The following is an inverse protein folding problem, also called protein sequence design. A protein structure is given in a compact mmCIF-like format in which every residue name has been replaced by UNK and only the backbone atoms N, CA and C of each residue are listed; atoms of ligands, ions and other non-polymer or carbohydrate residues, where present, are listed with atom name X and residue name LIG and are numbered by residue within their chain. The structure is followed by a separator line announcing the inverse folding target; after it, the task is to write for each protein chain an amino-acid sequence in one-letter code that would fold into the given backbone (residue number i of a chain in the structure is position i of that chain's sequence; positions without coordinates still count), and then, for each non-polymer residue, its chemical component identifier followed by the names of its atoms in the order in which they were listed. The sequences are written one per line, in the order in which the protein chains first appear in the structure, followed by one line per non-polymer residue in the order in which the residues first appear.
data_IF_959984149841
#
_entry.id   IF_959984149841
#
_cell.length_a   1.000
_cell.length_b   1.000
_cell.length_c   1.000
_cell.angle_alpha   90.00
_cell.angle_beta   90.00
_cell.angle_gamma   90.00
#
_symmetry.space_group_name_H-M   'P 1'
#
loop_
_entity.id
_entity.type
_entity.pdbx_description
1 polymer ?
#
# COMPACT_ATOMS: atom_id res chain seq x y z
N UNK A 1 29.83 -20.60 1.96
CA UNK A 1 28.03 -20.55 2.12
C UNK A 1 27.94 -20.25 3.62
N UNK A 2 27.28 -18.80 3.59
CA UNK A 2 26.93 -18.13 4.73
C UNK A 2 25.72 -16.92 3.91
N UNK A 3 24.79 -17.59 4.08
CA UNK A 3 23.71 -16.31 4.05
C UNK A 3 23.29 -15.41 5.34
N UNK A 4 23.33 -14.30 5.52
CA UNK A 4 23.11 -13.39 6.97
C UNK A 4 22.56 -12.30 6.16
N UNK A 5 21.62 -11.88 5.86
CA UNK A 5 20.77 -10.89 6.63
C UNK A 5 20.99 -9.54 5.97
N UNK A 6 20.24 -9.17 4.98
CA UNK A 6 19.94 -7.68 3.64
C UNK A 6 18.34 -7.99 3.67
N UNK A 7 17.75 -7.79 5.07
CA UNK A 7 16.15 -7.31 5.12
C UNK A 7 16.17 -5.92 4.94
N UNK A 8 16.71 -4.89 4.28
CA UNK A 8 16.38 -3.50 4.26
C UNK A 8 14.66 -3.38 5.13
N UNK A 9 14.78 -2.23 6.03
CA UNK A 9 14.11 -2.29 6.95
C UNK A 9 12.41 -1.63 5.96
N UNK A 10 11.74 -2.66 6.02
CA UNK A 10 10.66 -2.44 5.66
C UNK A 10 9.71 -1.21 5.86
N UNK A 11 9.66 -0.69 7.13
CA UNK A 11 9.35 -0.18 8.02
C UNK A 11 10.00 1.79 7.60
N UNK A 12 10.93 1.58 6.75
CA UNK A 12 11.45 3.02 6.27
C UNK A 12 10.48 3.37 4.97
N UNK A 13 10.31 2.75 4.33
CA UNK A 13 9.38 2.85 3.21
C UNK A 13 8.13 3.27 3.62
N UNK A 14 7.26 2.43 4.44
CA UNK A 14 6.15 2.93 4.93
C UNK A 14 6.20 4.53 5.62
N UNK A 15 7.05 4.94 5.82
CA UNK A 15 6.48 6.44 6.52
C UNK A 15 6.20 7.60 5.82
N UNK A 16 6.33 7.94 4.50
CA UNK A 16 6.14 8.85 3.36
C UNK A 16 4.92 8.20 2.49
N UNK A 17 4.40 7.35 2.81
CA UNK A 17 3.12 6.55 2.55
C UNK A 17 2.30 6.77 3.56
N UNK A 18 2.17 6.30 4.84
CA UNK A 18 1.29 6.44 5.59
C UNK A 18 0.80 8.59 6.12
N UNK A 19 2.38 8.78 5.73
CA UNK A 19 1.99 10.38 6.19
C UNK A 19 0.95 11.11 5.47
N UNK A 20 0.72 11.15 3.97
CA UNK A 20 -0.38 11.59 3.29
C UNK A 20 -1.59 11.06 3.06
N UNK A 21 -2.07 9.71 3.75
CA UNK A 21 -3.39 9.20 4.28
C UNK A 21 -4.21 10.11 5.18
N UNK A 22 -2.84 10.06 6.11
CA UNK A 22 -3.68 10.60 7.41
C UNK A 22 -4.72 12.20 6.86
N UNK A 23 -4.40 12.89 6.02
CA UNK A 23 -5.24 14.14 5.47
C UNK A 23 -6.63 14.06 4.42
N UNK A 24 -6.57 12.69 3.73
CA UNK A 24 -7.24 12.15 3.03
C UNK A 24 -8.29 11.29 3.52
N UNK A 25 -9.90 11.16 3.91
CA UNK A 25 -10.81 10.37 3.94
C UNK A 25 -10.96 9.71 3.20
N UNK A 26 -10.01 8.53 3.06
CA UNK A 26 -10.47 7.41 1.76
C UNK A 26 -11.78 6.57 1.60
N UNK A 27 -12.60 7.11 2.77
CA UNK A 27 -13.92 6.45 2.07
C UNK A 27 -14.86 6.94 3.17
N UNK A 28 -15.31 8.27 2.82
CA UNK A 28 -16.69 9.00 3.58
C UNK A 28 -18.04 8.02 2.68
N UNK A 29 -18.42 7.35 3.27
CA UNK A 29 -19.56 6.62 3.46
C UNK A 29 -20.52 6.94 5.07
N UNK A 30 -21.10 7.63 4.77
CA UNK A 30 -21.71 8.27 6.01
C UNK A 30 -22.61 7.05 6.92
N UNK A 31 -22.05 6.78 8.20
CA UNK A 31 -22.63 5.84 8.57
C UNK A 31 -21.56 6.09 9.36
N UNK A 32 -22.08 6.17 11.19
CA UNK A 32 -21.61 6.51 12.21
C UNK A 32 -21.39 4.90 12.95
N UNK A 33 -20.27 4.38 12.90
CA UNK A 33 -19.53 3.24 13.25
C UNK A 33 -18.69 2.32 12.51
N UNK A 34 -17.64 3.13 11.13
CA UNK A 34 -16.11 2.79 10.58
C UNK A 34 -15.35 3.15 11.51
N UNK A 35 -14.89 3.40 11.89
CA UNK A 35 -13.89 3.73 12.66
C UNK A 35 -11.92 2.91 12.91
N UNK A 36 -12.71 2.26 12.81
CA UNK A 36 -11.46 1.41 13.21
C UNK A 36 -10.67 0.36 11.94
N UNK A 37 -11.84 0.32 10.82
CA UNK A 37 -11.85 -0.41 10.08
C UNK A 37 -10.88 -0.18 8.89
N UNK A 38 -10.59 1.30 8.79
CA UNK A 38 -10.31 1.97 7.42
C UNK A 38 -8.68 1.81 7.77
N UNK A 39 -8.16 1.54 8.89
CA UNK A 39 -6.29 1.28 8.67
C UNK A 39 -5.74 0.24 8.56
N UNK A 40 -6.77 -0.95 8.03
CA UNK A 40 -5.83 -2.08 7.53
C UNK A 40 -5.82 -1.74 6.08
N UNK A 41 -6.45 -1.33 5.26
CA UNK A 41 -6.47 -0.81 3.85
C UNK A 41 -5.27 -0.01 3.66
N UNK A 42 -4.76 0.85 4.59
CA UNK A 42 -4.05 1.70 4.32
C UNK A 42 -2.58 1.01 4.25
N UNK A 43 -2.16 -0.19 5.36
CA UNK A 43 -1.65 -1.24 5.21
C UNK A 43 -1.35 -2.26 4.07
N UNK A 44 -2.25 -2.52 3.50
CA UNK A 44 -2.64 -3.65 3.07
C UNK A 44 -2.79 -3.38 1.28
N UNK A 45 -3.00 -2.30 0.82
CA UNK A 45 -2.81 -1.46 -0.62
C UNK A 45 -1.12 -1.42 -0.65
N UNK A 46 -0.06 -0.74 -0.13
CA UNK A 46 1.45 -0.89 -0.32
C UNK A 46 1.90 -2.45 -0.02
N UNK A 47 1.35 -3.20 0.87
CA UNK A 47 2.08 -4.52 1.07
C UNK A 47 1.45 -5.23 -0.27
N UNK A 48 0.34 -5.55 -0.47
CA UNK A 48 0.21 -5.68 -2.03
C UNK A 48 0.55 -5.70 -3.56
N UNK A 49 0.80 -4.19 -3.62
CA UNK A 49 1.41 -3.78 -4.77
C UNK A 49 3.20 -3.65 -4.37
N UNK A 50 3.88 -3.55 -3.28
CA UNK A 50 5.41 -4.11 -3.53
C UNK A 50 5.09 -5.25 -3.87
N UNK A 51 4.65 -6.56 -3.22
CA UNK A 51 4.47 -8.09 -4.07
C UNK A 51 4.34 -8.29 -5.33
N UNK A 52 3.45 -7.52 -5.96
CA UNK A 52 3.12 -7.61 -7.21
C UNK A 52 4.76 -6.98 -8.22
N UNK A 53 4.83 -5.69 -7.66
CA UNK A 53 5.50 -5.04 -8.77
C UNK A 53 7.22 -5.17 -8.28
N UNK A 54 7.95 -5.32 -7.22
CA UNK A 54 9.08 -5.60 -6.95
C UNK A 54 9.30 -7.35 -6.41
N UNK A 55 8.46 -7.81 -5.62
CA UNK A 55 8.89 -9.12 -5.08
C UNK A 55 8.14 -10.43 -6.03
N UNK A 56 7.45 -9.69 -7.25
CA UNK A 56 7.20 -11.07 -8.27
C UNK A 56 6.19 -12.19 -7.45
N UNK A 57 5.78 -11.86 -6.46
CA UNK A 57 4.62 -12.93 -5.63
C UNK A 57 3.83 -13.64 -6.95
N UNK A 58 3.47 -14.80 -6.74
CA UNK A 58 2.49 -15.03 -7.66
C UNK A 58 1.11 -14.77 -6.88
N UNK A 59 -0.11 -13.62 -6.93
CA UNK A 59 -1.18 -13.29 -6.17
C UNK A 59 -1.72 -14.15 -6.57
N UNK A 60 -1.97 -15.52 -7.37
CA UNK A 60 -3.02 -16.32 -7.70
C UNK A 60 -3.55 -17.01 -6.51
N UNK A 61 -2.70 -17.13 -5.50
CA UNK A 61 -3.32 -17.78 -4.50
C UNK A 61 -3.95 -17.01 -3.36
N UNK A 62 -4.45 -16.05 -3.83
CA UNK A 62 -4.85 -15.41 -3.34
C UNK A 62 -5.55 -14.11 -3.01
N UNK A 63 -6.84 -14.66 -4.15
CA UNK A 63 -7.41 -14.05 -5.11
C UNK A 63 -8.48 -12.86 -4.41
N UNK A 64 -8.84 -12.76 -3.02
CA UNK A 64 -9.63 -11.66 -2.18
C UNK A 64 -8.65 -10.49 -2.16
N UNK A 65 -7.48 -10.95 -1.96
CA UNK A 65 -5.89 -9.54 -2.03
C UNK A 65 -6.05 -8.95 -3.64
N UNK A 66 -5.99 -10.03 -4.14
CA UNK A 66 -6.18 -9.41 -5.50
C UNK A 66 -6.91 -8.82 -6.29
N UNK A 67 -8.43 -9.09 -6.00
CA UNK A 67 -9.69 -8.29 -5.60
C UNK A 67 -9.39 -6.90 -5.51
N UNK A 68 -9.04 -7.30 -4.09
CA UNK A 68 -8.68 -5.55 -3.11
C UNK A 68 -7.93 -4.66 -4.18
N UNK A 69 -6.47 -5.05 -4.45
CA UNK A 69 -5.82 -4.41 -5.16
C UNK A 69 -6.80 -3.86 -6.28
N UNK A 70 -7.25 -4.31 -7.11
CA UNK A 70 -8.11 -3.95 -8.40
C UNK A 70 -9.17 -2.89 -7.89
N UNK A 71 -9.61 -2.67 -6.46
CA UNK A 71 -10.33 -2.43 -5.69
C UNK A 71 -9.44 -0.39 -5.30
N UNK A 72 -8.58 -0.79 -4.96
CA UNK A 72 -7.59 0.08 -4.88
C UNK A 72 -6.83 0.47 -6.01
N UNK A 73 -6.70 -0.03 -6.84
CA UNK A 73 -6.07 1.17 -8.13
C UNK A 73 -7.12 1.81 -8.67
N UNK A 74 -8.79 1.71 -8.09
CA UNK A 74 -9.61 2.45 -8.74
C UNK A 74 -9.42 3.73 -7.89
N UNK A 75 -9.20 3.73 -6.82
CA UNK A 75 -9.18 4.92 -5.70
C UNK A 75 -8.38 6.01 -6.37
N UNK A 76 -8.51 7.45 -6.57
CA UNK A 76 -7.75 8.31 -6.74
C UNK A 76 -6.79 8.57 -5.46
N UNK A 77 -6.70 8.57 -4.38
CA UNK A 77 -6.27 8.70 -3.13
C UNK A 77 -4.55 7.55 -3.15
N UNK A 78 -5.65 6.22 -3.42
CA UNK A 78 -3.74 5.67 -3.71
C UNK A 78 -3.49 5.52 -4.67
N UNK A 79 -3.56 6.19 -6.04
CA UNK A 79 -2.87 6.26 -7.16
C UNK A 79 -1.93 8.03 -7.19
N UNK A 80 -2.73 8.92 -6.36
CA UNK A 80 -1.81 9.98 -5.56
C UNK A 80 -0.86 9.38 -4.67
N UNK A 81 -0.87 8.22 -3.78
CA UNK A 81 0.31 8.17 -2.81
C UNK A 81 1.20 6.99 -3.62
N UNK A 82 1.35 6.62 -4.80
CA UNK A 82 1.88 6.06 -5.32
C UNK A 82 3.38 6.23 -5.49
N UNK A 83 4.36 5.55 -5.78
CA UNK A 83 5.96 5.98 -5.37
C UNK A 83 6.72 6.88 -6.23
N UNK A 84 5.86 6.73 -7.51
CA UNK A 84 6.03 7.33 -8.62
C UNK A 84 5.98 9.02 -8.59
N UNK A 85 4.44 9.49 -7.92
CA UNK A 85 4.13 10.76 -7.87
C UNK A 85 5.04 11.36 -6.52
N UNK A 86 5.50 10.87 -5.49
CA UNK A 86 5.93 11.79 -4.60
C UNK A 86 7.22 12.48 -5.06
N UNK A 87 7.15 13.41 -4.30
CA UNK A 87 8.39 14.55 -4.32
C UNK A 87 9.56 14.43 -4.70
N UNK A 88 9.97 13.05 -3.92
CA UNK A 88 11.45 12.95 -3.63
C UNK A 88 11.65 11.27 -4.86
N UNK A 89 10.79 11.25 -5.70
CA UNK A 89 11.15 10.21 -6.49
C UNK A 89 12.08 10.27 -7.38
N UNK A 90 12.89 9.49 -7.56
CA UNK A 90 14.32 9.33 -8.59
C UNK A 90 13.88 8.26 -9.37
N UNK A 91 13.61 8.51 -10.75
CA UNK A 91 13.91 7.42 -11.77
C UNK A 91 15.16 6.30 -11.83
N UNK A 92 14.89 5.52 -11.18
CA UNK A 92 16.05 4.36 -11.65
C UNK A 92 16.11 3.67 -12.85
#
# INVERSE_FOLDING_TARGET
MQLHGLMPNVCAVEGSFCQKFNAAKVISRHDELVHYHLQADLFLAPQIHAALKWFKVDMTEFPLLLRLNDAYNELPAFQDAMKEKQPDYVPS
#
